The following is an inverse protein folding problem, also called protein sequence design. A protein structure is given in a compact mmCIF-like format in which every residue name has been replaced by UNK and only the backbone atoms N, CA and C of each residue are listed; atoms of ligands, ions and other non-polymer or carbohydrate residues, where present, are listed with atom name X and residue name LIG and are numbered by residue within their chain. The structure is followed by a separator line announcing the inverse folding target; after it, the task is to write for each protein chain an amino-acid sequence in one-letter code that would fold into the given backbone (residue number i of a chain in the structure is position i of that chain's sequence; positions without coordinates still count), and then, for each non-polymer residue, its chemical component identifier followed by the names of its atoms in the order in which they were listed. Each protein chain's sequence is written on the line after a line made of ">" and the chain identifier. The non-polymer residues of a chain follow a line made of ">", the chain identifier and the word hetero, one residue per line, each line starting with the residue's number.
data_IF_512349503446
#
_entry.id   IF_512349503446
#
_cell.length_a   1.000
_cell.length_b   1.000
_cell.length_c   1.000
_cell.angle_alpha   90.00
_cell.angle_beta   90.00
_cell.angle_gamma   90.00
#
_symmetry.space_group_name_H-M   'P 1'
#
loop_
_entity.id
_entity.type
_entity.pdbx_description
1 polymer ?
#
# COMPACT_ATOMS: atom_id res chain seq x y z
N UNK A 1 -23.37 -31.02 -3.48
CA UNK A 1 -23.41 -29.37 -3.78
C UNK A 1 -23.69 -28.84 -2.30
N UNK A 2 -22.67 -28.55 -1.44
CA UNK A 2 -22.55 -27.56 -0.36
C UNK A 2 -22.23 -26.53 -0.70
N UNK A 3 -22.83 -25.29 -1.10
CA UNK A 3 -22.07 -24.01 -0.91
C UNK A 3 -21.47 -23.44 0.13
N UNK A 4 -19.85 -23.42 0.13
CA UNK A 4 -19.26 -23.16 1.09
C UNK A 4 -18.94 -21.85 0.81
N UNK A 5 -19.79 -20.89 1.31
CA UNK A 5 -19.50 -19.52 1.30
C UNK A 5 -18.04 -19.26 1.83
N UNK A 6 -17.11 -18.86 0.95
CA UNK A 6 -15.71 -18.27 1.30
C UNK A 6 -16.31 -17.47 2.28
N UNK A 7 -15.34 -17.29 3.60
CA UNK A 7 -15.94 -16.28 4.42
C UNK A 7 -15.47 -14.71 3.58
N UNK A 8 -16.67 -13.77 3.72
CA UNK A 8 -16.16 -12.74 3.23
C UNK A 8 -14.98 -12.42 4.06
N UNK A 9 -13.58 -11.98 3.56
CA UNK A 9 -12.56 -12.02 4.43
C UNK A 9 -12.72 -11.03 5.66
N UNK A 10 -12.36 -11.88 6.75
CA UNK A 10 -12.86 -11.00 8.38
C UNK A 10 -12.64 -9.68 8.18
N UNK A 11 -13.57 -8.87 8.10
CA UNK A 11 -13.72 -7.07 8.35
C UNK A 11 -13.38 -6.95 9.62
N UNK A 12 -13.64 -7.56 10.63
CA UNK A 12 -13.54 -7.39 12.46
C UNK A 12 -11.70 -7.74 12.44
N UNK A 13 -11.05 -8.85 12.49
CA UNK A 13 -9.74 -8.70 12.48
C UNK A 13 -9.22 -7.88 11.44
N UNK A 14 -9.69 -7.51 10.10
CA UNK A 14 -8.50 -6.59 9.55
C UNK A 14 -8.82 -4.66 10.52
N UNK A 15 -10.30 -4.84 11.14
CA UNK A 15 -10.75 -3.27 11.66
C UNK A 15 -9.71 -3.11 12.90
N UNK A 16 -9.54 -4.56 13.46
CA UNK A 16 -8.85 -4.58 14.87
C UNK A 16 -7.36 -3.98 14.76
N UNK A 17 -6.98 -4.30 13.64
CA UNK A 17 -5.46 -4.11 12.84
C UNK A 17 -4.96 -2.76 12.61
N UNK A 18 -6.10 -2.40 12.12
CA UNK A 18 -5.92 -0.60 11.49
C UNK A 18 -5.77 0.54 12.59
N UNK A 19 -4.73 1.28 12.27
CA UNK A 19 -4.44 1.98 13.17
C UNK A 19 -5.61 3.24 13.55
N UNK A 20 -6.24 4.15 12.23
CA UNK A 20 -7.12 4.66 12.49
C UNK A 20 -8.47 4.59 13.45
N UNK A 21 -8.89 3.42 13.74
CA UNK A 21 -10.18 3.20 14.29
C UNK A 21 -9.50 3.24 15.89
N UNK A 22 -8.66 3.61 16.40
CA UNK A 22 -7.92 3.36 17.80
C UNK A 22 -7.59 4.47 18.56
N UNK A 23 -8.25 5.73 16.94
CA UNK A 23 -8.27 7.38 17.60
C UNK A 23 -9.21 7.90 17.64
N UNK A 24 -10.25 6.82 17.54
CA UNK A 24 -12.01 7.71 17.22
C UNK A 24 -12.69 6.90 18.68
N UNK A 25 -14.10 8.07 18.81
CA UNK A 25 -14.67 8.08 19.93
C UNK A 25 -15.44 6.87 19.46
N UNK A 26 -16.31 6.28 20.54
CA UNK A 26 -16.87 4.66 20.08
C UNK A 26 -18.20 5.07 19.82
N UNK A 27 -18.84 5.96 19.77
CA UNK A 27 -20.29 6.34 18.35
C UNK A 27 -19.41 6.51 17.16
N UNK A 28 -18.04 7.10 16.89
CA UNK A 28 -17.78 7.21 15.34
C UNK A 28 -17.02 6.06 14.88
N UNK A 29 -16.52 5.08 15.71
CA UNK A 29 -16.11 3.79 15.31
C UNK A 29 -17.10 3.07 15.26
N UNK A 30 -18.42 2.88 15.71
CA UNK A 30 -19.54 2.15 15.61
C UNK A 30 -20.41 2.88 14.26
N UNK A 31 -20.23 4.02 14.02
CA UNK A 31 -20.54 4.69 12.53
C UNK A 31 -19.95 4.68 11.45
N UNK A 32 -18.63 4.76 11.77
CA UNK A 32 -17.48 3.82 10.65
C UNK A 32 -17.44 2.52 10.39
N UNK A 33 -17.79 1.94 11.68
CA UNK A 33 -17.49 0.32 10.98
C UNK A 33 -18.78 -0.66 10.04
N UNK A 34 -20.33 0.57 10.80
CA UNK A 34 -21.74 0.13 10.11
C UNK A 34 -21.26 0.51 8.84
N UNK A 35 -20.36 1.28 8.10
CA UNK A 35 -20.09 2.11 6.95
C UNK A 35 -19.60 1.09 6.11
N UNK A 36 -18.45 0.47 6.63
CA UNK A 36 -17.86 -0.19 6.05
C UNK A 36 -18.01 -1.66 4.61
N UNK A 37 -18.05 -1.69 3.25
CA UNK A 37 -17.93 -2.64 2.80
C UNK A 37 -16.93 -3.14 1.69
N UNK A 38 -16.86 -4.29 1.59
CA UNK A 38 -15.54 -4.86 0.86
C UNK A 38 -15.73 -4.98 -0.74
N UNK A 39 -14.71 -5.30 -1.25
CA UNK A 39 -15.18 -5.45 -2.58
C UNK A 39 -14.01 -6.72 -3.09
N UNK A 40 -14.13 -7.08 -3.84
CA UNK A 40 -13.28 -8.55 -4.48
C UNK A 40 -13.11 -8.20 -5.54
N UNK A 41 -11.97 -7.82 -6.19
CA UNK A 41 -10.99 -7.59 -7.48
C UNK A 41 -10.01 -9.11 -7.84
N UNK A 42 -10.44 -8.82 -9.69
CA UNK A 42 -9.44 -10.02 -10.28
C UNK A 42 -8.14 -9.59 -9.83
N UNK A 43 -7.11 -10.23 -10.71
CA UNK A 43 -6.25 -9.74 -10.88
C UNK A 43 -6.48 -9.22 -12.60
N UNK A 44 -5.71 -7.44 -12.49
CA UNK A 44 -6.36 -6.81 -13.69
C UNK A 44 -6.77 -5.97 -13.31
N UNK A 45 -7.86 -6.24 -12.55
CA UNK A 45 -8.81 -5.41 -12.38
C UNK A 45 -8.85 -3.93 -11.72
N UNK A 46 -9.41 -3.30 -12.63
CA UNK A 46 -9.59 -1.95 -12.05
C UNK A 46 -10.33 -1.70 -10.76
N UNK A 47 -9.57 -1.22 -9.43
CA UNK A 47 -10.38 -0.86 -8.28
C UNK A 47 -11.20 0.92 -8.56
N UNK A 48 -10.41 1.72 -9.04
CA UNK A 48 -10.54 2.77 -9.88
C UNK A 48 -10.05 3.37 -10.90
N UNK A 49 -10.46 4.28 -11.55
CA UNK A 49 -10.15 4.41 -12.94
C UNK A 49 -9.97 6.05 -12.98
N UNK A 50 -9.47 6.41 -14.04
CA UNK A 50 -8.97 7.84 -13.80
C UNK A 50 -10.14 8.05 -14.09
N UNK A 51 -10.27 9.89 -13.89
CA UNK A 51 -10.73 10.42 -14.13
C UNK A 51 -12.17 10.36 -13.41
N UNK A 52 -12.15 9.31 -12.50
CA UNK A 52 -13.16 9.26 -11.83
C UNK A 52 -13.44 9.87 -10.37
N UNK A 53 -14.78 9.96 -9.70
CA UNK A 53 -14.72 10.77 -8.55
C UNK A 53 -14.45 9.78 -7.51
N UNK A 54 -13.88 10.13 -6.63
CA UNK A 54 -13.43 9.33 -5.50
C UNK A 54 -14.58 9.20 -4.16
N UNK A 55 -15.22 7.97 -4.37
CA UNK A 55 -16.21 7.46 -3.72
C UNK A 55 -16.01 7.03 -2.36
N UNK A 56 -14.86 6.56 -2.12
CA UNK A 56 -14.63 6.33 -0.92
C UNK A 56 -12.96 5.58 -0.81
N UNK A 57 -12.46 5.96 1.20
CA UNK A 57 -11.30 5.52 1.00
C UNK A 57 -10.84 4.30 1.62
N UNK A 58 -9.76 3.43 0.48
CA UNK A 58 -9.68 2.13 0.34
C UNK A 58 -8.23 1.61 0.99
N UNK A 59 -8.98 0.69 1.91
CA UNK A 59 -7.91 -0.30 2.49
C UNK A 59 -7.74 -1.64 1.73
N UNK A 60 -6.62 -2.15 1.86
CA UNK A 60 -6.32 -3.61 1.20
C UNK A 60 -6.65 -4.58 2.24
N UNK A 61 -7.61 -5.32 2.57
CA UNK A 61 -7.28 -6.74 3.22
C UNK A 61 -6.83 -7.95 2.76
N UNK A 62 -6.57 -7.89 1.91
CA UNK A 62 -5.82 -9.26 1.11
C UNK A 62 -5.29 -8.72 -0.65
N UNK A 63 -4.06 -8.78 -0.47
CA UNK A 63 -3.65 -8.89 -2.13
C UNK A 63 -2.26 -7.86 -2.12
N UNK A 64 -2.28 -6.80 -3.75
CA UNK A 64 -1.90 -6.09 -3.53
C UNK A 64 -2.45 -5.24 -4.46
N UNK A 65 -2.29 -3.90 -4.21
CA UNK A 65 -3.20 -3.03 -5.37
C UNK A 65 -1.73 -2.11 -6.12
N UNK A 66 -1.34 -1.90 -7.26
CA UNK A 66 -0.67 -1.16 -8.00
C UNK A 66 -1.40 0.81 -8.22
N UNK A 67 -0.98 1.56 -7.63
CA UNK A 67 -1.56 3.15 -8.61
C UNK A 67 -0.71 3.42 -9.66
N UNK A 68 -1.59 3.55 -10.54
CA UNK A 68 -0.39 3.65 -11.78
C UNK A 68 -1.09 4.91 -12.86
N UNK A 69 -0.47 5.32 -13.95
CA UNK A 69 -1.09 6.17 -14.61
C UNK A 69 -0.35 5.54 -16.64
N UNK A 70 -1.23 5.78 -17.18
CA UNK A 70 -0.74 5.45 -18.24
C UNK A 70 -0.34 6.10 -19.63
N UNK A 71 0.89 5.82 -19.62
CA UNK A 71 1.70 7.22 -20.50
C UNK A 71 1.19 7.17 -21.67
N UNK A 72 1.44 8.14 -22.63
CA UNK A 72 0.91 8.33 -23.98
C UNK A 72 1.09 7.48 -25.36
N UNK A 73 2.70 6.92 -24.63
CA UNK A 73 2.93 5.21 -25.48
C UNK A 73 1.46 4.03 -25.31
N UNK A 74 0.69 4.32 -23.81
CA UNK A 74 -0.21 3.29 -23.60
C UNK A 74 0.62 2.18 -22.20
N UNK A 75 1.86 2.63 -21.84
CA UNK A 75 2.53 1.89 -20.81
C UNK A 75 2.39 2.15 -19.41
N UNK A 76 1.79 1.23 -18.37
CA UNK A 76 1.22 1.48 -17.10
C UNK A 76 2.88 2.33 -16.62
N UNK A 77 2.87 3.50 -15.80
CA UNK A 77 3.44 4.15 -15.35
C UNK A 77 3.16 3.79 -13.69
N UNK A 78 4.21 3.18 -12.77
CA UNK A 78 3.60 2.51 -11.20
C UNK A 78 4.21 3.71 -10.45
N UNK A 79 3.35 4.23 -9.95
CA UNK A 79 3.57 5.12 -8.84
C UNK A 79 4.26 4.53 -7.27
N UNK A 80 3.27 3.97 -6.94
CA UNK A 80 3.38 2.99 -5.51
C UNK A 80 2.12 1.83 -5.95
N UNK A 81 3.25 0.91 -5.07
CA UNK A 81 2.14 -0.15 -4.34
C UNK A 81 1.82 -0.15 -2.87
N UNK A 82 0.61 -0.69 -2.80
CA UNK A 82 -0.35 -0.48 -2.07
C UNK A 82 -0.52 -2.49 -1.34
N UNK A 83 0.26 -2.50 -0.24
CA UNK A 83 0.17 -4.20 0.25
C UNK A 83 -0.94 -4.39 1.42
N UNK A 84 -1.10 -5.16 1.53
CA UNK A 84 -2.26 -5.46 2.36
C UNK A 84 -1.90 -4.58 3.97
N UNK A 85 -2.66 -4.35 4.37
CA UNK A 85 -3.01 -3.17 5.64
C UNK A 85 -2.71 -1.97 5.66
N UNK A 86 -2.06 -1.75 4.25
CA UNK A 86 -2.37 -0.55 3.72
C UNK A 86 -3.54 0.44 3.33
N UNK A 87 -3.73 1.94 3.32
CA UNK A 87 -4.91 2.03 2.71
C UNK A 87 -4.32 3.16 1.77
N UNK A 88 -5.40 3.95 0.81
CA UNK A 88 -5.04 4.74 -0.09
C UNK A 88 -6.17 5.66 -0.74
N UNK A 89 -6.23 6.65 -1.35
CA UNK A 89 -7.34 7.31 -1.99
C UNK A 89 -7.65 8.14 -1.45
N UNK A 90 -7.07 8.86 0.22
CA UNK A 90 -7.44 9.92 0.78
C UNK A 90 -7.19 11.41 0.19
N UNK A 91 -6.55 11.76 -0.81
CA UNK A 91 -5.67 12.68 -1.46
C UNK A 91 -7.25 13.82 -2.26
N UNK A 92 -7.98 12.20 -3.05
CA UNK A 92 -8.66 12.30 -3.94
C UNK A 92 -10.30 12.43 -3.17
N UNK A 93 -10.42 11.87 -1.73
CA UNK A 93 -11.54 12.34 -1.35
C UNK A 93 -11.44 13.90 -0.68
N UNK A 94 -10.25 14.28 -0.16
CA UNK A 94 -9.74 15.80 0.41
C UNK A 94 -10.12 16.76 -0.14
N UNK A 95 -9.43 16.84 -1.59
CA UNK A 95 -9.66 17.50 -2.90
C UNK A 95 -11.29 17.83 -3.78
N UNK A 96 -12.30 17.02 -3.75
CA UNK A 96 -13.27 17.31 -4.61
C UNK A 96 -12.81 16.91 -6.02
N UNK A 97 -11.69 16.15 -6.18
CA UNK A 97 -11.19 16.56 -7.64
C UNK A 97 -11.72 14.85 -7.87
N UNK A 98 -11.45 14.90 -9.24
CA UNK A 98 -11.68 13.86 -9.95
C UNK A 98 -10.21 12.92 -10.13
N UNK A 99 -10.15 11.97 -10.00
CA UNK A 99 -9.10 11.04 -10.12
C UNK A 99 -7.99 11.32 -10.82
N UNK A 100 -6.65 11.34 -10.67
CA UNK A 100 -5.74 11.64 -11.67
C UNK A 100 -4.53 10.70 -12.06
N UNK A 101 -5.09 9.61 -11.71
CA UNK A 101 -4.68 7.80 -11.43
C UNK A 101 -5.43 6.72 -11.60
N UNK A 102 -4.96 5.58 -11.60
CA UNK A 102 -5.89 4.27 -11.41
C UNK A 102 -5.19 3.50 -10.56
N UNK A 103 -5.95 2.87 -10.29
CA UNK A 103 -5.61 1.49 -9.29
C UNK A 103 -6.06 0.26 -9.40
N UNK A 104 -5.10 -0.90 -9.96
CA UNK A 104 -5.43 -1.97 -10.28
C UNK A 104 -4.99 -2.72 -9.03
N UNK A 105 -5.56 -4.07 -9.06
CA UNK A 105 -5.16 -5.31 -8.61
C UNK A 105 -4.15 -5.92 -9.51
N UNK A 106 -3.29 -5.89 -8.40
CA UNK A 106 -2.25 -7.17 -9.79
C UNK A 106 -2.24 -9.08 -9.11
N UNK A 107 -3.31 -8.81 -8.41
CA UNK A 107 -3.73 -10.05 -8.24
C UNK A 107 -4.76 -10.31 -7.36
N UNK A 108 -5.73 -11.66 -7.16
CA UNK A 108 -6.56 -11.36 -6.63
C UNK A 108 -6.46 -10.87 -5.04
N UNK A 109 -7.71 -9.43 -5.04
CA UNK A 109 -7.27 -8.73 -3.95
C UNK A 109 -8.64 -8.15 -3.40
N UNK A 110 -8.82 -8.00 -2.27
CA UNK A 110 -10.10 -7.80 -1.59
C UNK A 110 -9.67 -6.49 -1.08
N UNK A 111 -10.53 -5.89 -1.12
CA UNK A 111 -10.83 -4.41 -0.71
C UNK A 111 -11.47 -4.00 0.20
N UNK A 112 -11.37 -3.09 1.33
CA UNK A 112 -12.49 -2.31 2.90
C UNK A 112 -12.45 -1.06 2.33
N UNK A 113 -13.68 -0.61 2.22
CA UNK A 113 -14.10 0.72 1.86
C UNK A 113 -14.96 1.47 2.77
N UNK A 114 -14.34 2.52 3.10
CA UNK A 114 -15.01 3.77 3.82
C UNK A 114 -15.52 4.77 3.14
N UNK A 115 -16.87 4.57 2.89
CA UNK A 115 -17.97 5.78 2.24
C UNK A 115 -17.39 7.12 2.15
N UNK A 116 -17.06 7.68 0.99
CA UNK A 116 -16.38 9.41 1.23
C UNK A 116 -17.81 10.20 1.93
N UNK A 117 -18.92 9.59 2.24
CA UNK A 117 -20.27 10.24 3.10
C UNK A 117 -19.61 10.07 4.47
N UNK A 118 -19.15 9.22 4.85
CA UNK A 118 -18.64 8.62 6.13
C UNK A 118 -16.92 9.13 6.46
N UNK A 119 -16.44 8.83 5.52
CA UNK A 119 -14.63 9.56 5.68
C UNK A 119 -15.04 11.37 5.96
N UNK A 120 -15.82 12.00 5.25
CA UNK A 120 -16.25 13.64 5.02
C UNK A 120 -16.70 13.77 6.85
N UNK A 121 -18.11 13.09 7.39
CA UNK A 121 -18.90 13.09 8.69
C UNK A 121 -17.33 13.21 9.44
N UNK A 122 -16.32 12.10 9.24
CA UNK A 122 -15.47 12.08 10.26
C UNK A 122 -14.44 13.50 10.67
N UNK A 123 -14.20 13.77 9.02
CA UNK A 123 -13.41 14.69 8.79
C UNK A 123 -14.10 16.18 9.47
N UNK A 124 -15.43 15.90 9.96
CA UNK A 124 -16.03 17.27 10.03
C UNK A 124 -16.12 17.33 11.37
N UNK A 125 -15.84 16.23 11.99
CA UNK A 125 -16.46 16.27 13.91
C UNK A 125 -15.60 15.42 14.32
N UNK A 126 -14.38 14.90 14.30
CA UNK A 126 -13.01 14.36 14.68
C UNK A 126 -11.87 14.78 14.79
N UNK A 127 -11.78 15.12 15.82
CA UNK A 127 -10.52 16.05 15.92
C UNK A 127 -9.04 15.43 15.64
N UNK A 128 -9.59 14.01 16.65
CA UNK A 128 -8.25 12.73 16.91
C UNK A 128 -8.51 11.89 14.64
N UNK A 129 -10.08 11.83 14.35
CA UNK A 129 -9.38 11.74 12.72
C UNK A 129 -8.67 12.70 12.11
N UNK A 130 -8.55 13.63 11.88
CA UNK A 130 -7.74 14.77 11.05
C UNK A 130 -6.38 14.92 11.95
N UNK A 131 -6.44 14.58 13.36
CA UNK A 131 -4.47 14.47 13.47
C UNK A 131 -4.11 12.99 12.82
N UNK A 132 -4.61 12.19 13.01
CA UNK A 132 -4.37 10.71 12.36
C UNK A 132 -4.65 11.12 10.50
N UNK A 133 -5.25 11.53 9.80
CA UNK A 133 -5.05 11.90 8.60
C UNK A 133 -3.70 12.89 8.17
N UNK A 134 -4.11 13.75 8.69
CA UNK A 134 -2.35 15.04 9.08
C UNK A 134 -0.82 14.01 8.45
N UNK A 135 -1.10 12.92 9.74
CA UNK A 135 0.18 12.35 10.32
C UNK A 135 0.52 11.45 8.62
N UNK A 136 -0.69 10.86 8.51
CA UNK A 136 -0.78 9.81 7.49
C UNK A 136 -0.14 10.45 6.53
N UNK A 137 -0.67 11.58 5.96
CA UNK A 137 -0.42 12.23 4.65
C UNK A 137 0.83 13.06 4.91
N UNK A 138 1.56 12.88 6.01
CA UNK A 138 2.96 13.54 6.02
C UNK A 138 3.71 12.13 5.90
N UNK A 139 3.80 11.09 6.63
CA UNK A 139 4.30 9.87 6.16
C UNK A 139 4.16 9.22 4.60
N UNK A 140 3.25 9.67 4.35
CA UNK A 140 3.21 9.10 2.61
C UNK A 140 3.87 10.28 1.92
N UNK A 141 4.03 11.95 2.20
CA UNK A 141 4.99 12.28 1.39
C UNK A 141 6.39 12.22 2.07
N UNK A 142 6.46 12.01 2.86
CA UNK A 142 8.14 11.79 3.81
C UNK A 142 8.55 10.33 2.57
N UNK A 143 7.66 9.59 2.62
CA UNK A 143 8.23 8.24 1.59
C UNK A 143 8.17 8.23 0.44
N UNK A 144 7.32 9.78 -0.37
CA UNK A 144 7.16 10.20 -1.98
C UNK A 144 9.34 11.05 -2.09
N UNK A 145 9.39 11.82 -0.80
CA UNK A 145 10.33 12.44 -1.06
C UNK A 145 11.47 11.61 -1.07
N UNK A 146 11.51 10.71 -0.10
CA UNK A 146 12.87 9.61 0.19
C UNK A 146 12.76 8.57 -1.13
N UNK A 147 11.74 8.47 -1.83
CA UNK A 147 11.73 7.47 -2.95
C UNK A 147 12.90 8.48 -4.48
N UNK A 148 12.45 9.62 -4.35
CA UNK A 148 12.84 10.77 -5.03
C UNK A 148 14.53 10.71 -4.66
N UNK A 149 14.67 11.21 -3.61
CA UNK A 149 16.05 10.80 -3.11
C UNK A 149 16.92 9.84 -3.37
N UNK A 150 16.43 8.34 -3.44
CA UNK A 150 17.10 7.06 -3.41
C UNK A 150 17.04 6.95 -4.83
N UNK A 151 16.12 7.20 -5.89
CA UNK A 151 16.03 7.46 -7.59
C UNK A 151 17.44 8.20 -7.83
N UNK A 152 17.80 9.22 -7.28
CA UNK A 152 18.89 9.85 -7.74
C UNK A 152 20.40 9.49 -7.29
N UNK A 153 20.27 8.37 -5.49
CA UNK A 153 21.82 8.48 -5.35
C UNK A 153 21.94 6.49 -4.93
N UNK A 154 20.64 6.06 -5.18
CA UNK A 154 21.07 4.45 -5.16
C UNK A 154 21.48 3.78 -6.67
N UNK A 155 22.55 2.81 -6.14
CA UNK A 155 22.41 1.86 -7.33
C UNK A 155 21.03 0.65 -7.18
N UNK A 156 20.66 0.05 -8.33
CA UNK A 156 19.43 -0.87 -8.30
C UNK A 156 19.26 -1.63 -7.57
N UNK A 157 20.05 -2.38 -6.47
CA UNK A 157 20.67 -3.32 -5.31
C UNK A 157 19.49 -2.15 -4.04
N UNK A 158 20.52 -0.91 -4.18
CA UNK A 158 20.23 -0.31 -2.88
C UNK A 158 18.28 0.03 -2.99
N UNK A 159 17.67 0.33 -4.20
CA UNK A 159 16.47 0.96 -4.81
C UNK A 159 15.62 -0.06 -4.43
N UNK A 160 15.88 -1.49 -4.87
CA UNK A 160 15.27 -2.30 -4.46
C UNK A 160 14.95 -2.78 -2.89
N UNK A 161 15.95 -2.65 -2.20
CA UNK A 161 16.01 -2.54 -0.61
C UNK A 161 15.29 -1.37 -0.03
N UNK A 162 15.36 -0.59 -0.52
CA UNK A 162 14.37 0.64 0.01
C UNK A 162 13.13 0.62 -0.67
N UNK A 163 12.92 0.19 -1.91
CA UNK A 163 11.20 -0.13 -2.27
C UNK A 163 10.45 -1.49 -1.31
N UNK A 164 11.54 -2.34 -0.73
CA UNK A 164 11.08 -3.38 0.11
C UNK A 164 10.99 -2.86 1.29
N UNK A 165 11.71 -2.18 1.33
CA UNK A 165 11.29 -2.00 3.42
C UNK A 165 10.45 -0.80 3.42
N UNK A 166 10.47 0.03 2.57
CA UNK A 166 8.99 0.64 2.35
C UNK A 166 7.65 0.19 2.60
N UNK A 167 7.63 -0.96 2.59
CA UNK A 167 6.26 -1.44 2.69
C UNK A 167 6.08 -2.57 4.15
N UNK A 168 7.35 -2.10 4.63
CA UNK A 168 7.16 -1.97 6.64
C UNK A 168 6.73 -0.97 7.04
N UNK A 169 6.65 0.28 6.42
CA UNK A 169 6.42 1.46 7.01
C UNK A 169 5.41 1.47 8.32
N UNK A 170 5.69 1.64 9.36
CA UNK A 170 4.76 1.45 10.79
C UNK A 170 3.67 2.11 10.69
N UNK A 171 3.35 3.47 9.87
CA UNK A 171 2.53 4.27 9.70
C UNK A 171 1.16 3.83 8.88
N UNK A 172 2.21 3.62 7.64
CA UNK A 172 1.37 3.37 6.44
C UNK A 172 0.78 1.72 6.33
N UNK A 173 1.79 1.23 6.86
CA UNK A 173 1.76 -0.66 6.77
C UNK A 173 2.16 -1.52 7.89
N UNK A 174 1.02 -1.06 8.57
CA UNK A 174 1.43 -1.53 10.35
C UNK A 174 1.30 -2.51 10.85
N UNK A 175 0.50 -3.72 9.77
CA UNK A 175 0.42 -4.79 9.77
C UNK A 175 0.55 -5.80 8.89
N UNK A 176 1.90 -5.78 8.14
CA UNK A 176 2.86 -6.59 7.47
C UNK A 176 3.70 -7.64 7.89
N UNK A 177 3.23 -8.44 7.66
CA UNK A 177 3.68 -9.75 8.03
C UNK A 177 5.23 -9.50 7.41
N UNK A 178 6.11 -10.48 8.26
CA UNK A 178 7.73 -10.15 7.86
C UNK A 178 8.10 -11.07 6.31
N UNK A 179 6.92 -11.92 5.70
CA UNK A 179 6.42 -12.50 4.37
C UNK A 179 6.00 -11.47 3.46
N UNK A 180 6.52 -10.46 2.55
CA UNK A 180 5.73 -9.95 1.51
C UNK A 180 5.07 -11.13 0.09
N UNK A 181 4.08 -11.03 0.40
CA UNK A 181 3.32 -11.88 -1.04
C UNK A 181 4.09 -10.65 -2.43
N UNK A 182 5.17 -10.86 -2.64
CA UNK A 182 5.44 -9.77 -4.11
C UNK A 182 6.59 -10.40 -4.71
N UNK A 183 5.78 -10.06 -6.15
CA UNK A 183 6.66 -10.79 -7.31
C UNK A 183 7.89 -9.74 -7.59
N UNK A 184 9.09 -10.51 -8.38
CA UNK A 184 9.97 -9.02 -8.73
C UNK A 184 9.71 -8.44 -9.80
N UNK A 185 8.42 -8.46 -10.24
CA UNK A 185 7.99 -7.63 -11.74
C UNK A 185 7.31 -5.98 -11.02
N UNK A 186 6.62 -6.88 -9.73
CA UNK A 186 5.97 -5.32 -9.05
C UNK A 186 6.87 -4.76 -8.24
N UNK A 187 8.04 -5.17 -7.81
CA UNK A 187 9.37 -4.91 -7.29
C UNK A 187 9.87 -3.59 -8.47
N UNK A 188 10.12 -4.21 -9.37
CA UNK A 188 10.43 -3.85 -10.64
C UNK A 188 10.26 -2.21 -10.75
N UNK A 189 8.57 -2.76 -11.11
CA UNK A 189 7.83 -1.22 -11.34
C UNK A 189 7.55 -0.47 -10.24
N UNK A 190 8.03 -0.92 -9.09
CA UNK A 190 7.89 0.33 -7.69
C UNK A 190 9.38 0.78 -7.41
N UNK A 191 10.17 0.46 -8.35
CA UNK A 191 11.49 0.77 -7.94
C UNK A 191 12.16 1.42 -9.14
N UNK A 192 11.70 1.40 -10.13
CA UNK A 192 11.59 1.83 -11.47
C UNK A 192 12.65 1.33 -12.35
N UNK A 193 13.17 -0.62 -12.25
CA UNK A 193 14.20 -1.37 -12.41
C UNK A 193 13.31 -2.34 -13.52
N UNK A 194 14.35 -2.96 -14.05
CA UNK A 194 13.60 -3.94 -15.09
C UNK A 194 13.80 -5.86 -13.76
N UNK A 195 12.94 -6.25 -13.80
CA UNK A 195 12.91 -7.45 -13.42
C UNK A 195 14.23 -8.34 -13.44
N UNK A 196 15.17 -8.38 -14.50
CA UNK A 196 16.35 -9.14 -14.70
C UNK A 196 16.85 -8.37 -13.64
N UNK A 197 17.05 -7.00 -13.15
CA UNK A 197 17.74 -5.96 -12.69
C UNK A 197 17.34 -6.62 -10.80
N UNK A 198 15.99 -6.53 -10.51
CA UNK A 198 15.34 -6.86 -9.71
C UNK A 198 15.87 -8.01 -8.88
N UNK A 199 16.42 -9.16 -10.20
CA UNK A 199 16.69 -10.70 -9.58
C UNK A 199 17.71 -10.58 -8.90
N UNK A 200 18.83 -9.77 -9.85
CA UNK A 200 20.15 -9.63 -9.67
C UNK A 200 20.41 -9.15 -7.79
N UNK A 201 19.60 -7.78 -7.99
CA UNK A 201 19.24 -7.57 -7.13
C UNK A 201 18.89 -8.28 -5.07
N UNK A 202 18.20 -9.34 -5.62
CA UNK A 202 17.70 -9.85 -5.02
C UNK A 202 18.79 -10.72 -4.09
N UNK A 203 19.28 -11.73 -5.16
CA UNK A 203 20.15 -12.74 -4.74
C UNK A 203 21.38 -12.01 -3.94
N UNK A 204 21.95 -10.67 -4.55
CA UNK A 204 22.65 -9.67 -3.47
C UNK A 204 22.40 -9.91 -2.04
N UNK A 205 21.13 -9.08 -1.82
CA UNK A 205 20.21 -8.92 -0.53
C UNK A 205 20.18 -9.73 0.22
N UNK A 206 19.83 -11.47 -0.46
CA UNK A 206 20.09 -12.78 -0.14
C UNK A 206 21.23 -13.35 0.58
N UNK A 207 22.38 -12.89 -0.18
CA UNK A 207 23.70 -12.97 0.21
C UNK A 207 24.12 -12.31 1.71
N UNK A 208 23.38 -11.21 1.41
CA UNK A 208 23.53 -10.16 2.68
C UNK A 208 22.87 -10.81 3.67
N UNK A 209 22.10 -11.66 3.71
CA UNK A 209 20.84 -12.57 4.92
C UNK A 209 20.00 -11.21 4.86
N UNK A 210 19.94 -10.25 4.08
CA UNK A 210 18.89 -9.26 4.37
C UNK A 210 16.93 -9.81 4.39
N UNK A 211 17.29 -10.85 3.42
CA UNK A 211 15.93 -11.21 2.75
C UNK A 211 15.94 -12.77 2.54
N UNK A 212 14.77 -13.80 2.13
CA UNK A 212 15.24 -14.95 1.69
C UNK A 212 13.94 -14.64 0.58
N UNK A 213 14.52 -15.58 -0.48
CA UNK A 213 13.11 -15.33 -1.89
C UNK A 213 12.61 -16.84 -1.66
N UNK A 214 11.37 -16.55 -2.01
CA UNK A 214 10.77 -17.39 -2.17
C UNK A 214 10.10 -17.65 -3.62
N UNK A 215 8.93 -18.66 -4.28
CA UNK A 215 7.78 -18.35 -4.92
C UNK A 215 6.99 -17.66 -5.05
N UNK A 216 6.71 -16.17 -5.56
CA UNK A 216 5.93 -15.34 -5.42
C UNK A 216 6.11 -14.51 -3.82
N UNK A 217 7.35 -14.60 -3.48
CA UNK A 217 7.29 -13.74 -2.02
C UNK A 217 8.46 -13.62 -1.50
N UNK A 218 8.71 -12.79 -1.01
CA UNK A 218 10.05 -12.58 0.11
C UNK A 218 9.79 -12.40 1.16
N UNK A 219 10.71 -13.23 2.06
CA UNK A 219 10.87 -13.07 3.67
C UNK A 219 11.60 -12.03 4.17
N UNK A 220 11.22 -11.28 4.50
CA UNK A 220 12.27 -10.06 4.97
C UNK A 220 12.97 -10.38 6.28
N UNK A 221 14.04 -10.81 6.63
CA UNK A 221 14.77 -11.29 7.51
C UNK A 221 15.49 -10.28 8.65
N UNK A 222 16.18 -9.31 8.01
CA UNK A 222 16.41 -7.74 8.79
C UNK A 222 15.75 -6.66 8.60
N UNK A 223 14.71 -5.77 8.74
CA UNK A 223 13.92 -4.54 8.26
C UNK A 223 14.92 -3.45 7.92
N UNK A 224 15.55 -3.57 9.57
CA UNK A 224 16.38 -2.26 9.81
C UNK A 224 17.30 -2.47 8.95
N UNK A 225 18.62 -3.45 9.01
CA UNK A 225 19.46 -3.36 7.89
C UNK A 225 18.93 -3.17 6.28
N UNK A 226 17.96 -4.13 5.70
CA UNK A 226 17.33 -3.75 4.66
C UNK A 226 16.80 -2.04 4.56
N UNK A 227 16.29 -1.68 5.69
CA UNK A 227 16.04 -0.58 5.10
C UNK A 227 17.13 0.59 5.63
N UNK A 228 18.34 0.42 5.38
CA UNK A 228 19.67 1.27 5.84
C UNK A 228 20.95 0.91 4.40
N UNK A 229 20.17 -0.41 3.81
CA UNK A 229 21.44 -0.71 2.68
C UNK A 229 21.15 0.06 1.59
N UNK A 230 22.57 0.27 1.02
CA UNK A 230 23.69 -0.01 1.17
C UNK A 230 24.29 0.52 2.90
N UNK A 231 25.43 -0.05 3.47
CA UNK A 231 25.23 0.70 4.92
C UNK A 231 25.97 1.72 5.35
N UNK A 232 26.45 2.37 4.08
CA UNK A 232 27.05 3.79 4.57
C UNK A 232 26.03 5.14 3.94
N UNK A 233 24.92 5.15 4.55
CA UNK A 233 23.99 6.05 4.46
C UNK A 233 24.01 6.50 5.70
N UNK A 234 23.97 7.80 6.08
CA UNK A 234 23.26 8.32 7.28
C UNK A 234 21.87 8.09 7.07
N UNK A 235 21.39 8.28 8.33
CA UNK A 235 19.62 8.22 8.79
C UNK A 235 18.99 9.52 8.39
#
# INVERSE_FOLDING_TARGET
>A
MSSGKTPARDIAAFWERCIWPRVLTQCERETAYKALYTREHGQGEFVCQRNEIADSWIGVIEGFLRVQDTSADGKPVMFTGVAAGGWIGEGSLLKVEQRKYEIAATRPTVTLHLPRDTFTWLLDRSVPFNHFMLSHLNERLSQFIATVKFDRLLEPTGRVARGIASLFHPVLYPNTDATLQISQEEIGWMVGVSRQRVNVALHELEAAQLIKTGYGCINVLDRQRLSRYPANQPA
#
